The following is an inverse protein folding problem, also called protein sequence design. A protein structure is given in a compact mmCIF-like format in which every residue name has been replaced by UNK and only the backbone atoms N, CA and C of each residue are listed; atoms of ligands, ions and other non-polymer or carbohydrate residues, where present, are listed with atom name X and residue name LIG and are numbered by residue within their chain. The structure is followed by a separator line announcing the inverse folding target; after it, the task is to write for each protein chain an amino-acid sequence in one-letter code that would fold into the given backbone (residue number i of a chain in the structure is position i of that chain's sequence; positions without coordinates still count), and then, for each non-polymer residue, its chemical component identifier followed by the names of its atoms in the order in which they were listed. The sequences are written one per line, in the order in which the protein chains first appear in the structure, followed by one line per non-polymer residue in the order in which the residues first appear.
data_IF_169489713037
#
_entry.id   IF_169489713037
#
_cell.length_a   1.000
_cell.length_b   1.000
_cell.length_c   1.000
_cell.angle_alpha   90.00
_cell.angle_beta   90.00
_cell.angle_gamma   90.00
#
_symmetry.space_group_name_H-M   'P 1'
#
loop_
_entity.id
_entity.type
_entity.pdbx_description
1 polymer ?
#
# COMPACT_ATOMS: atom_id res chain seq x y z
N UNK A 1 -62.71 -13.84 -38.42
CA UNK A 1 -63.79 -13.15 -38.65
C UNK A 1 -63.61 -11.21 -38.69
N UNK A 2 -64.26 -10.50 -39.28
CA UNK A 2 -64.52 -9.16 -39.21
C UNK A 2 -63.95 -7.99 -38.36
N UNK A 3 -63.03 -7.20 -39.16
CA UNK A 3 -63.05 -6.26 -38.76
C UNK A 3 -64.79 -4.87 -38.99
N UNK A 4 -64.53 -4.12 -38.42
CA UNK A 4 -63.85 -2.88 -39.30
C UNK A 4 -63.45 -1.82 -38.08
N UNK A 5 -63.08 -0.71 -38.92
CA UNK A 5 -63.24 0.25 -39.84
C UNK A 5 -63.76 1.73 -39.10
N UNK A 6 -62.90 2.85 -39.73
CA UNK A 6 -63.04 4.06 -39.40
C UNK A 6 -63.59 5.33 -38.69
N UNK A 7 -63.24 6.34 -38.41
CA UNK A 7 -63.20 7.09 -39.67
C UNK A 7 -63.01 8.57 -39.05
N UNK A 8 -62.17 9.51 -39.66
CA UNK A 8 -61.64 10.72 -39.24
C UNK A 8 -62.60 11.75 -39.05
N UNK A 9 -61.77 12.92 -38.38
CA UNK A 9 -62.50 14.19 -38.83
C UNK A 9 -61.63 15.24 -38.49
N UNK A 10 -61.09 15.98 -39.77
CA UNK A 10 -60.16 16.84 -39.86
C UNK A 10 -61.42 17.91 -39.18
N UNK A 11 -60.70 19.03 -38.11
CA UNK A 11 -61.23 20.55 -38.26
C UNK A 11 -59.73 21.58 -38.12
N UNK A 12 -59.69 22.27 -39.21
CA UNK A 12 -59.41 23.21 -40.05
C UNK A 12 -59.67 24.77 -38.93
N UNK A 13 -58.87 25.51 -38.21
CA UNK A 13 -58.94 26.69 -37.92
C UNK A 13 -58.04 27.32 -37.88
N UNK A 14 -57.97 28.60 -38.72
CA UNK A 14 -56.91 29.71 -38.72
C UNK A 14 -57.46 30.19 -37.30
N UNK A 15 -56.17 31.17 -37.09
CA UNK A 15 -55.99 32.93 -36.79
C UNK A 15 -54.72 33.15 -36.73
N UNK A 16 -54.74 34.58 -37.42
CA UNK A 16 -54.45 35.09 -37.66
C UNK A 16 -53.32 35.54 -36.82
N UNK A 17 -51.79 36.29 -37.06
CA UNK A 17 -50.81 36.67 -36.95
C UNK A 17 -51.08 37.87 -35.90
N UNK A 18 -50.45 38.14 -34.95
CA UNK A 18 -49.97 39.12 -34.39
C UNK A 18 -47.91 39.15 -34.10
N UNK A 19 -47.72 39.95 -34.74
CA UNK A 19 -46.40 40.25 -34.81
C UNK A 19 -45.79 41.28 -33.83
N UNK A 20 -45.86 41.09 -32.19
CA UNK A 20 -45.26 42.44 -31.77
C UNK A 20 -43.49 42.09 -31.81
N UNK A 21 -42.74 42.96 -32.26
CA UNK A 21 -40.94 42.91 -31.82
C UNK A 21 -41.03 42.88 -30.70
N UNK A 22 -40.76 42.32 -29.77
CA UNK A 22 -39.86 42.46 -28.06
C UNK A 22 -38.61 42.06 -28.69
N UNK A 23 -37.90 43.01 -28.73
CA UNK A 23 -36.34 43.20 -28.46
C UNK A 23 -36.04 42.33 -27.43
N UNK A 24 -34.91 41.21 -28.33
CA UNK A 24 -33.90 40.17 -27.55
C UNK A 24 -33.19 40.96 -26.73
N UNK A 25 -32.80 41.76 -25.47
CA UNK A 25 -32.10 41.87 -24.55
C UNK A 25 -31.22 40.94 -24.19
N UNK A 26 -30.26 40.39 -24.99
CA UNK A 26 -29.36 39.69 -24.97
C UNK A 26 -28.46 40.07 -23.06
N UNK A 27 -28.92 38.88 -22.31
CA UNK A 27 -28.39 38.94 -20.95
C UNK A 27 -27.23 38.61 -21.12
N UNK A 28 -25.90 39.56 -21.06
CA UNK A 28 -24.89 38.99 -20.92
C UNK A 28 -24.20 37.59 -20.39
N UNK A 29 -23.87 36.95 -21.05
CA UNK A 29 -23.62 35.15 -20.30
C UNK A 29 -23.73 35.41 -18.83
N UNK A 30 -23.51 34.77 -18.37
CA UNK A 30 -23.09 34.04 -16.97
C UNK A 30 -21.75 33.99 -17.29
N UNK A 31 -20.71 34.31 -17.61
CA UNK A 31 -19.19 33.49 -17.61
C UNK A 31 -19.30 32.28 -16.77
N UNK A 32 -19.00 31.08 -17.12
CA UNK A 32 -18.57 30.03 -16.61
C UNK A 32 -17.39 30.59 -15.30
N UNK A 33 -17.87 30.75 -14.11
CA UNK A 33 -16.92 30.87 -12.70
C UNK A 33 -16.20 29.90 -13.12
N UNK A 34 -15.07 30.33 -13.23
CA UNK A 34 -14.08 28.98 -13.76
C UNK A 34 -13.80 28.44 -12.71
N UNK A 35 -14.27 27.46 -12.71
CA UNK A 35 -13.79 25.81 -11.52
C UNK A 35 -13.07 26.13 -10.89
N UNK A 36 -12.51 26.93 -9.54
CA UNK A 36 -11.29 26.68 -9.13
C UNK A 36 -10.91 25.54 -9.05
N UNK A 37 -9.71 25.14 -9.50
CA UNK A 37 -9.42 23.79 -9.31
C UNK A 37 -9.45 22.93 -7.83
N UNK A 38 -10.24 22.19 -7.15
CA UNK A 38 -9.76 21.66 -5.78
C UNK A 38 -8.41 21.27 -5.41
N UNK A 39 -7.66 22.09 -4.74
CA UNK A 39 -6.16 21.63 -4.80
C UNK A 39 -6.31 20.19 -4.54
N UNK A 40 -5.49 19.15 -4.83
CA UNK A 40 -4.65 18.23 -4.70
C UNK A 40 -4.83 17.62 -2.99
N UNK A 41 -5.55 16.51 -2.77
CA UNK A 41 -5.39 15.91 -1.37
C UNK A 41 -4.03 15.14 -1.57
N UNK A 42 -3.63 14.90 -0.20
CA UNK A 42 -1.96 14.35 0.21
C UNK A 42 -2.33 13.01 0.50
N UNK A 43 -1.63 12.56 -0.32
CA UNK A 43 -1.36 10.89 0.13
C UNK A 43 0.03 10.84 1.11
N UNK A 44 -0.27 10.45 2.88
CA UNK A 44 1.41 10.03 3.42
C UNK A 44 1.67 9.00 3.81
N UNK A 45 2.77 8.49 3.00
CA UNK A 45 3.80 7.44 3.38
C UNK A 45 4.44 6.87 4.55
N UNK A 46 4.17 6.20 5.43
CA UNK A 46 4.41 5.78 7.00
C UNK A 46 5.15 4.35 6.29
N UNK A 47 6.00 3.96 7.64
CA UNK A 47 6.58 2.67 7.74
C UNK A 47 8.36 2.75 7.38
N UNK A 48 8.88 1.65 7.29
CA UNK A 48 10.50 1.20 7.23
C UNK A 48 11.22 1.44 5.64
N UNK A 49 11.69 0.53 5.94
CA UNK A 49 12.62 0.78 4.26
C UNK A 49 12.04 0.22 3.09
N UNK A 50 10.43 -0.15 2.67
CA UNK A 50 10.17 -0.54 1.73
C UNK A 50 8.65 0.87 1.51
N UNK A 51 8.49 1.31 2.75
CA UNK A 51 8.30 2.79 2.25
C UNK A 51 8.78 3.82 1.97
N UNK A 52 10.07 3.63 2.10
CA UNK A 52 11.02 4.64 1.68
C UNK A 52 11.45 4.16 -0.11
N UNK A 53 11.09 2.60 -0.11
CA UNK A 53 11.38 2.37 -1.54
C UNK A 53 13.20 2.16 -1.75
N UNK A 54 13.98 1.81 -0.56
CA UNK A 54 14.88 1.24 -0.60
C UNK A 54 15.83 -0.04 -1.52
N UNK A 55 16.69 0.72 -2.22
CA UNK A 55 17.38 -0.51 -3.14
C UNK A 55 18.73 -0.45 -3.00
N UNK A 56 19.17 -1.75 -2.73
CA UNK A 56 20.85 -1.61 -2.75
C UNK A 56 21.61 -1.61 -3.39
N UNK A 57 22.45 -0.63 -3.37
CA UNK A 57 23.27 0.31 -4.03
C UNK A 57 23.13 1.76 -4.97
N UNK A 58 21.08 1.36 -4.61
CA UNK A 58 20.70 3.09 -4.98
C UNK A 58 20.49 4.04 -3.92
N UNK A 59 20.04 3.19 -2.65
CA UNK A 59 19.51 3.87 -1.56
C UNK A 59 17.82 4.10 -1.70
N UNK A 60 17.47 5.16 -1.14
CA UNK A 60 15.99 5.69 -1.56
C UNK A 60 15.41 5.92 -2.82
N UNK A 61 14.58 5.71 -3.13
CA UNK A 61 14.05 5.78 -4.68
C UNK A 61 12.40 6.15 -4.35
N UNK A 62 11.90 6.15 -5.61
CA UNK A 62 10.26 6.62 -5.59
C UNK A 62 9.61 4.96 -5.57
N UNK A 63 9.93 3.82 -5.08
CA UNK A 63 8.88 3.07 -4.47
C UNK A 63 7.96 2.87 -4.54
N UNK A 64 6.99 1.84 -4.00
CA UNK A 64 5.58 1.55 -4.31
C UNK A 64 4.87 3.12 -4.10
N UNK A 65 5.22 3.76 -3.20
CA UNK A 65 4.68 4.80 -2.75
C UNK A 65 4.38 6.11 -3.66
N UNK A 66 5.14 6.28 -5.10
CA UNK A 66 5.13 7.02 -6.08
C UNK A 66 4.20 5.98 -7.04
N UNK A 67 4.22 4.90 -7.30
CA UNK A 67 3.14 4.20 -7.96
C UNK A 67 1.95 4.52 -7.85
N UNK A 68 1.48 4.73 -6.00
CA UNK A 68 0.00 5.54 -5.90
C UNK A 68 -0.44 5.99 -5.80
N UNK A 69 0.82 7.36 -5.88
CA UNK A 69 0.44 8.89 -6.17
C UNK A 69 0.18 9.07 -7.55
N UNK A 70 0.47 8.31 -7.91
CA UNK A 70 0.22 8.37 -9.66
C UNK A 70 -0.35 7.93 -10.21
N UNK A 71 -1.40 6.95 -9.66
CA UNK A 71 -2.79 6.11 -9.84
C UNK A 71 -3.73 7.23 -9.56
N UNK A 72 -3.51 7.89 -8.00
CA UNK A 72 -4.64 8.36 -7.01
C UNK A 72 -4.14 9.79 -7.16
N UNK A 73 -3.70 10.64 -7.66
CA UNK A 73 -2.72 11.60 -8.50
C UNK A 73 -3.05 12.60 -7.30
N UNK A 74 -2.67 11.98 -6.01
CA UNK A 74 -2.30 13.07 -4.41
C UNK A 74 -1.14 13.35 -4.74
N UNK A 75 -0.94 14.07 -3.99
CA UNK A 75 0.56 14.68 -3.67
C UNK A 75 1.12 13.68 -2.56
N UNK A 76 2.14 13.04 -2.88
CA UNK A 76 2.96 12.05 -1.66
C UNK A 76 4.10 13.19 -1.07
N UNK A 77 3.41 12.42 0.39
CA UNK A 77 4.25 12.82 1.55
C UNK A 77 5.27 11.82 2.12
N UNK A 78 6.47 11.90 2.42
CA UNK A 78 6.85 10.72 2.59
C UNK A 78 7.64 10.80 4.48
N UNK A 79 7.21 10.27 5.13
CA UNK A 79 7.64 9.61 6.45
C UNK A 79 8.36 8.69 6.94
N UNK A 80 8.35 7.72 5.96
CA UNK A 80 9.23 6.20 6.00
C UNK A 80 10.54 6.58 6.58
N UNK A 81 11.26 5.51 7.22
CA UNK A 81 12.27 5.65 7.93
C UNK A 81 13.24 4.19 7.88
N UNK A 82 13.97 4.18 7.46
CA UNK A 82 14.73 2.75 6.78
C UNK A 82 14.95 2.12 7.99
N UNK A 83 14.72 1.05 8.43
CA UNK A 83 15.05 -0.01 9.58
C UNK A 83 13.64 0.31 10.65
N UNK A 84 12.76 0.98 10.54
CA UNK A 84 11.98 0.76 11.54
C UNK A 84 11.01 -0.08 12.04
N UNK A 85 11.17 -0.26 13.23
CA UNK A 85 10.29 -1.29 13.96
C UNK A 85 8.64 -1.01 14.11
N UNK A 86 7.63 -1.61 14.24
CA UNK A 86 6.44 -1.51 14.76
C UNK A 86 6.49 -0.52 16.16
N UNK A 87 7.49 -1.23 17.07
CA UNK A 87 7.88 -0.01 18.46
C UNK A 87 8.22 0.97 18.12
N UNK A 88 9.60 1.21 17.18
CA UNK A 88 10.45 3.02 17.05
C UNK A 88 9.22 3.90 15.89
N UNK A 89 8.62 3.19 15.63
CA UNK A 89 7.37 4.08 15.02
C UNK A 89 6.55 4.75 15.61
N UNK A 90 5.99 4.08 16.45
CA UNK A 90 6.15 4.60 17.95
C UNK A 90 6.26 5.91 19.29
N UNK A 91 7.93 5.07 19.18
CA UNK A 91 8.66 5.85 20.30
C UNK A 91 9.84 6.22 19.58
N UNK A 92 10.75 6.49 18.81
CA UNK A 92 11.88 6.64 18.47
C UNK A 92 11.57 7.72 17.76
N UNK A 93 12.27 8.81 18.46
CA UNK A 93 12.53 10.68 18.03
C UNK A 93 13.38 10.40 16.82
N UNK A 94 13.17 10.97 15.75
CA UNK A 94 13.40 11.08 14.56
C UNK A 94 13.66 10.13 13.68
N UNK A 95 14.03 9.77 12.33
CA UNK A 95 14.16 9.10 11.51
C UNK A 95 15.91 8.94 11.70
N UNK A 96 16.53 7.80 13.03
CA UNK A 96 17.33 7.34 12.89
C UNK A 96 17.83 5.86 12.27
N UNK A 97 18.74 5.91 12.30
CA UNK A 97 19.25 4.80 11.51
C UNK A 97 20.40 4.07 12.84
N UNK A 98 19.85 2.33 12.15
CA UNK A 98 21.29 1.27 13.00
C UNK A 98 21.93 0.96 11.27
N UNK A 99 22.73 1.67 10.93
CA UNK A 99 23.73 1.85 9.98
C UNK A 99 23.63 1.27 8.78
N UNK A 100 22.83 1.39 7.79
CA UNK A 100 22.42 0.54 6.46
C UNK A 100 21.66 1.22 5.76
N UNK A 101 22.65 2.66 4.92
CA UNK A 101 22.24 3.22 4.25
C UNK A 101 21.07 4.41 4.10
N UNK A 102 20.59 5.15 3.42
CA UNK A 102 19.68 6.27 3.29
C UNK A 102 19.09 6.27 4.35
N UNK A 103 18.18 6.57 5.18
CA UNK A 103 17.52 6.34 6.24
C UNK A 103 16.10 6.90 6.21
N UNK A 104 16.42 8.12 5.56
CA UNK A 104 14.62 8.60 4.78
C UNK A 104 14.50 8.55 3.51
N UNK A 105 13.44 8.50 3.41
CA UNK A 105 12.73 8.99 1.52
C UNK A 105 13.44 9.51 1.11
N UNK A 106 12.56 9.89 0.10
CA UNK A 106 13.24 11.17 -1.04
C UNK A 106 11.91 12.66 -0.63
N UNK A 107 13.16 13.29 -0.56
CA UNK A 107 12.04 14.62 0.08
C UNK A 107 11.40 14.28 1.16
N UNK A 108 11.92 13.77 2.19
CA UNK A 108 11.18 13.20 3.46
C UNK A 108 10.41 14.71 3.88
N UNK A 109 9.26 14.31 5.04
CA UNK A 109 8.87 15.08 5.38
C UNK A 109 10.28 15.11 7.37
N UNK A 110 10.56 15.71 7.71
CA UNK A 110 11.75 16.20 9.10
C UNK A 110 11.05 16.05 9.98
N UNK A 111 11.30 15.15 11.22
CA UNK A 111 10.85 14.95 12.14
C UNK A 111 11.48 14.96 13.10
N UNK A 112 12.81 15.34 13.35
CA UNK A 112 13.74 15.39 13.88
C UNK A 112 13.81 15.53 15.91
N UNK A 113 12.65 16.37 16.29
CA UNK A 113 12.38 16.53 17.87
C UNK A 113 10.82 15.55 17.77
N UNK A 114 10.44 14.71 17.27
CA UNK A 114 9.22 13.84 17.51
C UNK A 114 9.39 12.13 16.35
N UNK A 115 8.27 11.33 16.71
CA UNK A 115 8.21 10.29 16.53
C UNK A 115 7.41 10.47 15.06
N UNK A 116 7.45 8.97 14.28
CA UNK A 116 7.22 9.10 12.84
C UNK A 116 5.71 9.21 12.88
N UNK A 117 5.04 8.85 13.72
CA UNK A 117 3.56 8.76 13.81
C UNK A 117 3.13 9.94 14.47
N UNK A 118 3.89 10.56 15.33
CA UNK A 118 3.33 12.23 15.63
C UNK A 118 3.48 12.99 14.93
N UNK A 119 4.33 13.05 13.93
CA UNK A 119 5.05 13.49 12.80
C UNK A 119 3.64 14.03 11.91
N UNK A 120 3.21 12.49 11.39
CA UNK A 120 2.30 12.18 10.86
C UNK A 120 0.73 13.05 11.07
N UNK A 121 0.71 13.04 12.47
CA UNK A 121 -0.41 13.17 12.92
C UNK A 121 -0.69 14.80 13.20
N UNK A 122 0.74 15.35 13.38
CA UNK A 122 0.76 16.96 13.58
C UNK A 122 0.59 17.62 11.76
N UNK A 123 1.00 16.78 10.57
CA UNK A 123 0.80 17.14 8.94
C UNK A 123 -0.56 17.31 9.01
N UNK A 124 -1.14 16.19 9.36
CA UNK A 124 -2.82 16.06 9.05
C UNK A 124 -3.18 17.03 9.81
N UNK A 125 -3.10 17.70 11.37
CA UNK A 125 -3.58 18.71 12.11
C UNK A 125 -3.26 20.34 11.20
N UNK A 126 -2.28 19.92 10.57
CA UNK A 126 -1.58 21.34 10.04
C UNK A 126 -2.18 21.38 8.24
N UNK A 127 -3.38 20.76 7.75
CA UNK A 127 -3.77 20.28 6.85
C UNK A 127 -5.64 19.51 6.62
N UNK A 128 -6.01 20.22 7.39
CA UNK A 128 -7.14 19.85 7.97
C UNK A 128 -8.08 19.43 6.38
N UNK A 129 -9.10 18.93 6.15
CA UNK A 129 -9.81 18.27 4.96
C UNK A 129 -8.70 18.06 3.61
N UNK A 130 -8.16 17.72 3.75
CA UNK A 130 -7.08 17.70 2.91
C UNK A 130 -6.01 16.29 2.73
N UNK A 131 -5.92 15.40 3.76
CA UNK A 131 -5.55 14.25 3.46
C UNK A 131 -6.90 12.88 2.89
N UNK A 132 -6.29 12.03 1.91
CA UNK A 132 -7.00 11.31 1.48
C UNK A 132 -6.70 9.76 1.13
N UNK A 133 -5.37 9.33 1.84
CA UNK A 133 -4.92 8.19 1.97
C UNK A 133 -3.68 8.00 3.08
N UNK A 134 -3.48 7.62 3.48
CA UNK A 134 -2.34 7.23 4.55
C UNK A 134 -1.74 5.20 4.08
N UNK A 135 -0.96 5.23 3.62
CA UNK A 135 -0.51 3.59 3.57
C UNK A 135 0.74 3.73 4.69
N UNK A 136 0.78 2.53 5.27
CA UNK A 136 1.81 1.95 5.94
C UNK A 136 2.33 0.48 5.39
N UNK A 137 3.73 0.60 5.96
CA UNK A 137 4.53 -0.62 5.54
C UNK A 137 5.20 -0.78 6.79
N UNK A 138 5.31 -1.59 8.14
CA UNK A 138 5.72 -1.89 9.16
C UNK A 138 5.73 -2.83 9.99
N UNK A 139 6.59 -3.78 10.10
CA UNK A 139 6.44 -4.87 11.39
C UNK A 139 7.73 -6.00 10.72
N UNK A 140 8.34 -5.85 9.51
CA UNK A 140 9.10 -6.79 8.65
C UNK A 140 10.67 -6.73 9.29
N UNK A 141 10.93 -5.63 9.96
CA UNK A 141 12.23 -5.78 10.86
C UNK A 141 12.05 -6.44 12.41
N UNK A 142 10.86 -6.65 12.59
CA UNK A 142 10.48 -7.00 14.06
C UNK A 142 10.79 -8.15 13.70
N UNK A 143 10.04 -9.30 12.52
CA UNK A 143 10.30 -10.61 12.56
C UNK A 143 11.60 -11.19 11.86
N UNK A 144 12.53 -9.98 10.95
CA UNK A 144 13.21 -10.62 10.55
C UNK A 144 14.44 -10.74 11.48
N UNK A 145 14.47 -9.89 12.47
CA UNK A 145 15.23 -10.13 13.47
C UNK A 145 15.34 -11.42 14.08
N UNK A 146 14.40 -12.25 13.76
CA UNK A 146 13.89 -13.52 14.31
C UNK A 146 14.78 -14.72 14.26
N UNK A 147 15.29 -14.04 12.74
CA UNK A 147 16.30 -15.16 11.62
C UNK A 147 17.58 -15.82 12.54
N UNK A 148 18.10 -15.07 13.33
CA UNK A 148 19.42 -15.04 14.39
C UNK A 148 18.74 -15.67 15.74
N UNK A 149 17.38 -16.14 16.25
CA UNK A 149 17.34 -16.13 17.43
C UNK A 149 17.65 -17.81 17.91
N UNK A 150 17.34 -17.74 19.46
CA UNK A 150 17.80 -19.32 19.20
C UNK A 150 16.20 -20.39 19.24
N UNK A 151 15.32 -19.66 18.79
CA UNK A 151 13.99 -20.21 18.44
C UNK A 151 13.30 -19.38 17.41
N UNK A 152 13.64 -19.50 16.72
CA UNK A 152 13.26 -18.32 15.57
C UNK A 152 11.42 -18.30 15.42
N UNK A 153 10.80 -19.45 15.56
CA UNK A 153 9.26 -19.87 15.94
C UNK A 153 8.83 -19.18 16.54
N UNK A 154 9.29 -19.57 17.86
CA UNK A 154 9.08 -18.71 19.12
C UNK A 154 8.81 -17.19 19.16
N UNK A 155 10.41 -16.34 18.71
CA UNK A 155 10.32 -15.38 18.35
C UNK A 155 9.51 -14.89 17.38
N UNK A 156 9.40 -15.27 16.17
CA UNK A 156 8.35 -14.84 15.16
C UNK A 156 6.65 -14.64 15.72
N UNK A 157 6.56 -15.73 16.56
CA UNK A 157 5.18 -15.53 17.16
C UNK A 157 4.80 -14.47 18.06
N UNK A 158 5.98 -13.99 19.34
CA UNK A 158 6.05 -13.22 19.97
C UNK A 158 6.08 -11.88 19.23
N UNK A 159 6.97 -11.90 18.12
CA UNK A 159 7.25 -10.88 17.63
C UNK A 159 5.62 -10.21 16.66
N UNK A 160 4.99 -11.22 16.07
CA UNK A 160 3.67 -11.03 15.52
C UNK A 160 2.55 -10.17 16.54
N UNK A 161 2.36 -10.87 17.81
CA UNK A 161 1.52 -10.07 18.44
C UNK A 161 2.07 -8.63 19.23
N UNK A 162 3.19 -8.38 19.15
CA UNK A 162 3.73 -6.91 19.36
C UNK A 162 3.66 -5.96 18.16
N UNK A 163 3.92 -6.94 16.74
CA UNK A 163 3.33 -6.03 15.70
C UNK A 163 1.73 -5.83 15.61
N UNK A 164 1.07 -6.95 16.04
CA UNK A 164 -0.70 -6.09 15.76
C UNK A 164 -0.76 -5.18 16.94
N UNK A 165 -0.35 -4.95 18.24
CA UNK A 165 -0.71 -3.76 19.10
C UNK A 165 -0.32 -3.02 19.13
N UNK A 166 1.13 -2.51 18.24
CA UNK A 166 1.91 -1.62 18.30
C UNK A 166 0.77 -1.26 16.72
N UNK A 167 0.53 -1.76 15.50
CA UNK A 167 -0.44 -1.10 14.24
C UNK A 167 -1.60 -1.11 14.76
N UNK A 168 -2.20 -1.83 16.06
CA UNK A 168 -3.81 -1.39 16.36
C UNK A 168 -3.08 0.25 16.77
N UNK A 169 -2.43 0.31 17.75
CA UNK A 169 -2.02 1.43 17.89
C UNK A 169 -2.24 2.86 17.18
N UNK A 170 -1.21 2.49 16.35
CA UNK A 170 -0.86 3.19 15.13
C UNK A 170 -1.97 3.33 14.13
N UNK A 171 -2.60 2.89 14.07
CA UNK A 171 -4.50 3.05 12.70
C UNK A 171 -4.91 3.83 13.50
N UNK A 172 -5.09 3.77 15.01
CA UNK A 172 -5.89 4.39 16.41
C UNK A 172 -5.53 5.89 15.87
N UNK A 173 -4.82 5.87 16.25
CA UNK A 173 -4.06 7.41 16.44
C UNK A 173 -4.40 8.25 15.20
N UNK A 174 -3.85 7.57 13.96
CA UNK A 174 -3.73 8.06 12.75
C UNK A 174 -5.28 8.33 12.25
N UNK A 175 -6.21 7.69 12.76
CA UNK A 175 -7.70 7.67 12.45
C UNK A 175 -8.35 9.06 12.93
N UNK A 176 -7.38 8.65 14.65
CA UNK A 176 -8.15 10.05 15.40
C UNK A 176 -7.70 11.37 14.88
N UNK A 177 -6.48 11.53 14.26
CA UNK A 177 -5.89 12.27 13.91
C UNK A 177 -6.69 13.04 12.46
N UNK A 178 -6.99 12.11 11.86
CA UNK A 178 -7.93 12.32 10.40
C UNK A 178 -9.07 12.72 10.94
N UNK A 179 -10.09 11.91 11.90
CA UNK A 179 -11.79 12.54 12.10
C UNK A 179 -11.57 13.57 12.74
N UNK A 180 -10.61 14.05 13.32
CA UNK A 180 -10.25 15.47 14.09
C UNK A 180 -10.12 16.52 13.33
N UNK A 181 -9.26 16.29 11.73
CA UNK A 181 -8.89 17.45 11.08
C UNK A 181 -9.78 17.38 9.98
N UNK A 182 -11.35 16.75 10.34
CA UNK A 182 -12.17 16.70 8.76
C UNK A 182 -11.92 15.65 7.86
N UNK A 183 -11.20 15.02 7.81
CA UNK A 183 -10.73 13.84 6.86
C UNK A 183 -11.18 12.48 6.97
N UNK A 184 -12.21 12.51 7.63
CA UNK A 184 -12.54 11.49 8.29
C UNK A 184 -12.95 10.15 6.84
N UNK A 185 -13.40 10.53 6.00
CA UNK A 185 -13.39 9.63 4.46
C UNK A 185 -11.59 9.17 4.09
N UNK A 186 -10.77 9.51 4.76
CA UNK A 186 -9.49 9.35 4.64
C UNK A 186 -9.29 7.77 4.48
N UNK A 187 -8.50 7.17 3.81
CA UNK A 187 -8.56 5.94 4.05
C UNK A 187 -6.83 5.02 4.77
N UNK A 188 -6.47 4.07 5.34
CA UNK A 188 -5.66 3.89 6.01
C UNK A 188 -5.02 2.36 5.28
N UNK A 189 -4.26 2.24 4.39
CA UNK A 189 -3.78 0.67 3.99
C UNK A 189 -2.74 0.42 4.23
N UNK A 190 -2.66 -0.71 5.35
CA UNK A 190 -1.60 -1.18 5.94
C UNK A 190 -1.43 -2.52 4.63
N UNK A 191 0.29 -2.71 4.41
CA UNK A 191 0.62 -3.31 3.72
C UNK A 191 1.34 -4.42 3.96
N UNK A 192 1.52 -6.33 3.75
CA UNK A 192 2.71 -6.94 4.40
C UNK A 192 3.66 -6.29 3.31
N UNK A 193 4.52 -7.73 3.41
CA UNK A 193 5.92 -7.86 2.69
C UNK A 193 5.57 -9.02 1.88
N UNK A 194 6.76 -8.69 0.81
CA UNK A 194 6.58 -10.28 0.10
C UNK A 194 7.63 -11.25 1.09
N UNK A 195 7.41 -12.46 0.80
CA UNK A 195 7.78 -13.10 1.61
C UNK A 195 9.35 -13.78 1.32
N UNK A 196 9.90 -13.25 1.57
CA UNK A 196 11.86 -13.00 1.10
C UNK A 196 12.40 -14.30 1.50
N UNK A 197 11.85 -14.94 2.67
CA UNK A 197 12.47 -16.07 3.60
C UNK A 197 12.01 -17.01 2.62
N UNK A 198 11.54 -17.16 1.89
CA UNK A 198 11.65 -18.18 0.39
C UNK A 198 12.63 -17.84 -0.94
N UNK A 199 14.00 -16.56 -0.59
CA UNK A 199 14.72 -16.86 -1.18
C UNK A 199 15.41 -17.89 -0.45
N UNK A 200 15.81 -18.36 0.95
CA UNK A 200 16.88 -19.40 1.10
C UNK A 200 16.80 -20.40 0.57
N UNK A 201 16.03 -20.59 -0.35
CA UNK A 201 16.24 -21.75 -1.53
C UNK A 201 17.45 -21.93 -2.37
N UNK A 202 18.00 -20.73 -2.37
CA UNK A 202 19.17 -20.36 -3.41
C UNK A 202 20.22 -19.48 -2.56
N UNK A 203 19.70 -18.81 -2.06
CA UNK A 203 20.09 -17.83 -1.37
C UNK A 203 20.84 -18.64 0.19
N UNK A 204 21.02 -19.20 0.56
CA UNK A 204 20.72 -19.98 2.02
C UNK A 204 21.40 -19.28 2.80
N UNK A 205 22.26 -18.16 2.98
CA UNK A 205 23.24 -17.68 3.90
C UNK A 205 23.69 -18.59 4.54
N UNK A 206 24.00 -18.42 6.24
CA UNK A 206 24.28 -18.68 7.22
C UNK A 206 23.21 -19.60 8.26
N UNK A 207 22.08 -20.09 7.49
CA UNK A 207 22.24 -21.98 8.08
C UNK A 207 22.82 -22.76 6.78
N UNK A 208 22.93 -24.28 7.54
CA UNK A 208 23.44 -25.33 6.27
C UNK A 208 21.82 -24.99 5.47
N UNK A 209 22.11 -25.74 3.96
CA UNK A 209 21.01 -25.59 3.21
C UNK A 209 19.82 -26.48 3.22
N UNK A 210 19.65 -27.82 4.46
CA UNK A 210 18.40 -28.17 4.27
C UNK A 210 17.44 -27.67 5.32
N UNK A 211 18.63 -26.49 6.67
CA UNK A 211 17.58 -25.91 7.26
C UNK A 211 17.43 -24.34 6.96
N UNK A 212 17.65 -24.41 5.79
CA UNK A 212 17.22 -22.99 5.31
C UNK A 212 15.69 -23.24 4.42
N UNK A 213 15.47 -24.35 4.07
CA UNK A 213 15.09 -24.84 3.18
C UNK A 213 13.37 -25.23 4.04
N UNK A 214 13.90 -25.59 5.00
CA UNK A 214 12.73 -25.88 6.32
C UNK A 214 12.18 -24.37 6.96
N UNK A 215 12.78 -23.60 6.93
CA UNK A 215 12.64 -22.28 7.36
C UNK A 215 11.78 -21.26 6.50
N UNK A 216 12.49 -21.59 5.06
CA UNK A 216 11.20 -21.15 3.59
C UNK A 216 10.25 -21.73 3.84
N UNK A 217 9.73 -23.07 4.01
CA UNK A 217 8.74 -23.87 4.50
C UNK A 217 7.75 -23.67 5.43
N UNK A 218 8.47 -23.06 6.39
CA UNK A 218 7.86 -22.31 7.78
C UNK A 218 7.53 -21.14 7.59
N UNK A 219 8.08 -20.46 6.42
CA UNK A 219 7.53 -19.28 6.04
C UNK A 219 6.10 -19.00 5.41
N UNK A 220 6.22 -19.95 4.64
CA UNK A 220 4.64 -19.70 4.05
C UNK A 220 3.60 -19.86 4.99
N UNK A 221 3.78 -20.67 6.08
CA UNK A 221 2.91 -20.98 7.20
C UNK A 221 2.57 -19.73 7.68
N UNK A 222 3.65 -19.32 8.75
CA UNK A 222 3.77 -18.43 9.26
C UNK A 222 3.08 -16.71 8.77
N UNK A 223 3.28 -16.69 7.64
CA UNK A 223 2.72 -15.68 6.61
C UNK A 223 0.82 -15.61 6.98
N UNK A 224 0.91 -16.75 5.70
CA UNK A 224 -0.58 -17.40 6.31
C UNK A 224 -1.64 -17.50 7.45
N UNK A 225 -1.07 -18.10 8.02
CA UNK A 225 -1.73 -18.40 9.67
C UNK A 225 -1.31 -17.56 10.79
N UNK A 226 -0.42 -16.87 11.35
CA UNK A 226 0.03 -15.74 11.82
C UNK A 226 0.32 -14.13 11.40
N UNK A 227 0.82 -13.82 10.81
CA UNK A 227 1.20 -12.52 10.52
C UNK A 227 0.61 -12.12 9.53
N UNK A 228 -0.02 -12.46 8.64
CA UNK A 228 -1.14 -11.75 7.63
C UNK A 228 -2.47 -11.62 8.21
N UNK A 229 -3.10 -12.56 9.01
CA UNK A 229 -4.23 -12.58 9.98
C UNK A 229 -4.35 -11.27 10.93
N UNK A 230 -3.17 -11.58 11.68
CA UNK A 230 -2.72 -10.44 13.03
C UNK A 230 -2.85 -8.73 12.23
N UNK A 231 -1.85 -8.83 11.27
CA UNK A 231 -1.87 -7.51 10.42
C UNK A 231 -3.61 -7.00 10.16
N UNK A 232 -4.01 -8.10 9.21
CA UNK A 232 -5.16 -7.62 8.53
C UNK A 232 -6.38 -7.53 9.63
N UNK A 233 -6.21 -7.98 11.09
CA UNK A 233 -6.86 -7.53 12.20
C UNK A 233 -6.94 -6.15 12.65
N UNK A 234 -5.50 -5.80 12.78
CA UNK A 234 -5.17 -4.11 12.88
C UNK A 234 -5.29 -3.48 12.43
N UNK A 235 -4.99 -3.39 10.85
CA UNK A 235 -5.48 -2.39 10.20
C UNK A 235 -6.84 -2.00 10.20
N UNK A 236 -7.40 -3.26 9.86
CA UNK A 236 -8.91 -3.07 9.70
C UNK A 236 -9.83 -2.53 10.95
N UNK A 237 -9.24 -2.67 12.06
CA UNK A 237 -9.77 -1.81 13.25
C UNK A 237 -10.51 -0.90 13.54
N UNK A 238 -10.40 0.04 12.28
CA UNK A 238 -10.65 1.22 12.10
C UNK A 238 -11.47 2.04 10.87
N UNK A 239 -12.55 2.51 11.10
CA UNK A 239 -13.55 2.98 10.10
C UNK A 239 -12.33 3.23 8.90
N UNK A 240 -12.59 2.82 7.30
CA UNK A 240 -11.42 3.26 6.33
C UNK A 240 -10.39 2.53 6.33
N UNK A 241 -9.88 1.52 7.40
CA UNK A 241 -8.74 0.80 7.74
C UNK A 241 -9.16 -0.81 6.57
N UNK A 242 -7.92 -0.99 6.05
CA UNK A 242 -7.86 -1.97 5.03
C UNK A 242 -6.48 -2.69 4.64
N UNK A 243 -6.34 -4.13 4.11
CA UNK A 243 -5.14 -4.54 4.18
C UNK A 243 -5.01 -5.33 3.23
N UNK A 244 -3.67 -5.03 2.60
CA UNK A 244 -2.82 -5.60 1.42
C UNK A 244 -1.82 -6.51 1.97
N UNK A 245 -2.63 -7.92 1.91
CA UNK A 245 -1.68 -9.08 1.78
C UNK A 245 -1.25 -9.09 0.45
N UNK A 246 0.37 -8.96 0.46
CA UNK A 246 0.98 -8.91 -0.58
C UNK A 246 1.73 -10.38 -0.87
N UNK A 247 1.69 -11.36 -0.03
CA UNK A 247 1.77 -12.50 0.16
C UNK A 247 1.01 -13.64 -0.68
N UNK A 248 -0.63 -13.62 -0.59
CA UNK A 248 -1.11 -14.46 -1.55
C UNK A 248 -1.71 -13.25 -2.56
N UNK A 249 -1.24 -11.96 -3.35
CA UNK A 249 -1.49 -11.75 -4.31
C UNK A 249 -0.65 -12.33 -5.45
N UNK A 250 -1.67 -12.71 -6.73
CA UNK A 250 -1.18 -13.05 -7.84
C UNK A 250 -0.03 -12.60 -8.82
N UNK A 251 1.28 -12.78 -8.42
CA UNK A 251 2.13 -12.30 -9.01
C UNK A 251 2.17 -12.50 -10.59
N UNK A 252 2.66 -11.26 -11.19
CA UNK A 252 2.48 -11.25 -12.84
C UNK A 252 3.08 -12.47 -13.68
N UNK A 253 3.63 -13.38 -13.49
CA UNK A 253 4.23 -14.72 -13.21
C UNK A 253 4.06 -16.03 -12.85
N UNK A 254 3.25 -15.57 -11.75
CA UNK A 254 2.77 -17.02 -11.46
C UNK A 254 1.14 -17.08 -10.85
N UNK A 255 0.47 -17.71 -10.90
CA UNK A 255 -0.70 -18.42 -10.81
C UNK A 255 -1.18 -18.45 -9.78
N UNK A 256 -0.22 -18.34 -8.26
CA UNK A 256 -0.55 -18.69 -7.13
C UNK A 256 0.19 -17.94 -6.29
N UNK A 257 -0.53 -17.32 -5.36
CA UNK A 257 0.76 -16.64 -4.15
C UNK A 257 1.73 -17.89 -3.35
N UNK A 258 2.47 -17.33 -2.57
CA UNK A 258 3.67 -17.88 -1.18
C UNK A 258 2.38 -18.92 -0.79
N UNK A 259 1.42 -18.87 -0.17
CA UNK A 259 0.68 -19.61 0.16
C UNK A 259 0.28 -21.04 -0.66
N UNK A 260 0.40 -20.84 -2.29
CA UNK A 260 0.70 -22.32 -2.63
C UNK A 260 1.69 -22.88 -2.30
N UNK A 261 1.14 -24.67 -2.40
CA UNK A 261 2.45 -25.83 -2.00
C UNK A 261 3.37 -25.15 -2.62
N UNK A 262 4.66 -25.50 -2.67
CA UNK A 262 5.82 -25.46 -2.60
C UNK A 262 6.74 -25.81 -3.65
N UNK A 263 5.27 -26.98 -3.91
CA UNK A 263 5.25 -28.19 -5.29
C UNK A 263 5.47 -27.81 -6.35
N UNK A 264 4.98 -26.61 -6.86
CA UNK A 264 4.79 -26.40 -7.93
C UNK A 264 5.87 -25.92 -8.64
N UNK A 265 7.04 -26.32 -9.48
CA UNK A 265 8.22 -25.88 -9.56
C UNK A 265 8.10 -25.51 -10.97
N UNK A 266 9.86 -24.73 -11.33
CA UNK A 266 10.22 -23.59 -12.79
C UNK A 266 11.78 -23.62 -12.45
N UNK A 267 11.89 -24.08 -13.81
CA UNK A 267 13.49 -23.90 -13.80
C UNK A 267 13.94 -22.89 -13.80
N UNK A 268 14.82 -21.99 -13.24
CA UNK A 268 15.38 -20.76 -13.17
C UNK A 268 17.15 -20.82 -13.29
N UNK A 269 17.36 -20.02 -13.96
CA UNK A 269 18.76 -19.85 -14.19
C UNK A 269 19.38 -19.03 -13.44
N UNK A 270 20.54 -18.87 -12.72
CA UNK A 270 21.28 -20.57 -12.56
C UNK A 270 21.24 -21.24 -11.30
N UNK A 271 19.96 -20.98 -11.07
CA UNK A 271 19.29 -21.60 -9.61
C UNK A 271 18.90 -23.26 -9.73
N UNK A 272 18.70 -23.77 -10.96
CA UNK A 272 18.23 -25.02 -11.33
C UNK A 272 16.48 -24.99 -11.52
N UNK A 273 15.94 -26.02 -10.99
CA UNK A 273 14.54 -26.18 -10.72
C UNK A 273 14.17 -25.61 -9.28
N UNK A 274 13.06 -24.65 -8.93
CA UNK A 274 13.22 -24.54 -7.73
C UNK A 274 11.50 -24.18 -7.63
N UNK A 275 10.60 -23.92 -6.11
CA UNK A 275 9.59 -23.31 -6.64
C UNK A 275 9.24 -22.27 -7.29
N UNK A 276 7.68 -22.28 -7.57
CA UNK A 276 7.33 -20.90 -7.68
C UNK A 276 7.80 -19.68 -7.50
N UNK A 277 6.84 -20.18 -6.04
CA UNK A 277 6.74 -19.19 -5.07
C UNK A 277 8.36 -17.95 -4.84
N UNK A 278 9.30 -19.58 -4.52
CA UNK A 278 10.59 -18.97 -4.98
C UNK A 278 11.06 -18.17 -6.15
N UNK A 279 11.03 -18.82 -7.00
CA UNK A 279 11.25 -17.67 -8.61
C UNK A 279 10.68 -16.78 -8.57
N UNK A 280 8.68 -16.55 -8.09
CA UNK A 280 8.56 -15.02 -7.57
C UNK A 280 9.29 -14.21 -6.53
N UNK A 281 9.84 -14.27 -5.46
CA UNK A 281 10.89 -14.03 -4.94
C UNK A 281 12.07 -13.11 -5.12
N UNK A 282 12.66 -14.20 -6.34
CA UNK A 282 14.09 -14.03 -6.78
C UNK A 282 13.41 -13.04 -8.31
N UNK A 283 12.16 -12.79 -8.70
CA UNK A 283 12.36 -11.69 -9.62
C UNK A 283 11.77 -10.80 -9.25
N UNK A 284 11.01 -10.51 -8.15
CA UNK A 284 10.99 -9.38 -7.29
C UNK A 284 11.46 -8.91 -6.20
N UNK A 285 12.63 -9.17 -6.03
CA UNK A 285 13.61 -8.78 -4.88
C UNK A 285 15.21 -9.36 -4.90
N UNK A 286 15.93 -8.22 -4.41
CA UNK A 286 16.98 -8.77 -4.25
C UNK A 286 17.90 -10.50 -3.66
N UNK A 287 16.54 -10.82 -3.08
CA UNK A 287 16.84 -11.86 -1.85
C UNK A 287 18.11 -12.89 -2.81
N UNK A 288 17.88 -13.22 -3.70
CA UNK A 288 18.16 -14.42 -4.56
C UNK A 288 19.79 -13.99 -5.07
N UNK A 289 19.75 -12.88 -5.39
CA UNK A 289 21.10 -12.52 -6.44
C UNK A 289 22.01 -12.03 -5.38
N UNK A 290 21.66 -11.30 -4.02
CA UNK A 290 22.52 -10.69 -3.05
C UNK A 290 21.90 -10.81 -2.03
N UNK A 291 21.44 -11.73 -1.28
CA UNK A 291 20.54 -11.59 -0.06
C UNK A 291 20.19 -10.54 0.76
N UNK A 292 19.79 -9.71 0.02
CA UNK A 292 18.75 -8.52 0.27
C UNK A 292 17.63 -8.55 0.74
N UNK A 293 16.76 -8.31 1.19
CA UNK A 293 15.41 -8.43 1.62
C UNK A 293 14.47 -7.51 1.03
N UNK A 294 15.22 -6.18 -0.04
CA UNK A 294 14.33 -5.23 -0.38
C UNK A 294 13.82 -5.82 -2.02
N UNK A 295 12.88 -5.07 -2.25
CA UNK A 295 12.15 -5.42 -3.66
C UNK A 295 12.81 -4.64 -4.55
N UNK A 296 13.26 -4.84 -5.58
CA UNK A 296 13.66 -4.58 -7.00
C UNK A 296 12.49 -3.36 -7.69
N UNK A 297 13.13 -2.76 -8.48
CA UNK A 297 11.71 -2.39 -9.21
C UNK A 297 10.66 -2.14 -9.35
N UNK A 298 10.60 -3.59 -10.14
CA UNK A 298 9.64 -4.48 -10.51
C UNK A 298 8.66 -4.71 -9.36
N UNK A 299 9.00 -5.60 -8.28
CA UNK A 299 8.40 -5.41 -6.89
C UNK A 299 8.12 -4.35 -6.57
N UNK A 300 8.64 -3.36 -6.56
CA UNK A 300 8.08 -1.85 -5.83
C UNK A 300 6.74 -2.02 -6.70
N UNK A 301 6.51 -1.39 -7.99
CA UNK A 301 6.08 -1.76 -8.78
C UNK A 301 4.70 -2.33 -8.70
N UNK A 302 5.24 -3.95 -8.30
CA UNK A 302 4.04 -4.73 -8.19
C UNK A 302 3.08 -4.07 -6.98
N UNK A 303 3.68 -4.09 -5.52
CA UNK A 303 2.91 -3.43 -4.71
C UNK A 303 2.49 -2.08 -4.76
N UNK A 304 3.03 -1.62 -5.30
CA UNK A 304 2.00 -0.24 -5.63
C UNK A 304 0.91 -0.81 -6.70
N UNK A 305 0.87 -1.22 -7.63
CA UNK A 305 -0.51 -2.13 -8.31
C UNK A 305 -1.62 -2.64 -6.99
N UNK A 306 -1.05 -3.42 -6.58
CA UNK A 306 -1.64 -3.84 -5.37
C UNK A 306 -2.48 -3.09 -4.31
N UNK A 307 -1.81 -2.27 -3.95
CA UNK A 307 -2.05 -0.86 -2.85
C UNK A 307 -3.04 0.21 -3.45
N UNK A 308 -2.78 0.34 -4.69
CA UNK A 308 -3.30 1.06 -5.35
C UNK A 308 -4.97 0.72 -5.96
N UNK A 309 -5.24 -0.25 -6.44
CA UNK A 309 -6.03 -1.14 -6.68
C UNK A 309 -7.27 -1.36 -4.87
N UNK A 310 -6.63 -1.56 -4.35
CA UNK A 310 -7.16 -1.87 -2.63
C UNK A 310 -7.90 -0.59 -2.68
N UNK A 311 -6.74 0.87 -3.05
CA UNK A 311 -7.42 2.02 -2.42
C UNK A 311 -8.91 2.16 -3.50
N UNK A 312 -8.68 1.84 -4.75
CA UNK A 312 -10.11 1.74 -5.65
C UNK A 312 -11.44 0.80 -5.84
N UNK A 313 -11.10 0.30 -4.54
CA UNK A 313 -12.78 -0.34 -4.21
C UNK A 313 -13.13 0.38 -2.70
N UNK A 314 -12.24 1.05 -2.12
CA UNK A 314 -12.66 1.74 -0.57
C UNK A 314 -13.33 2.99 -0.84
#
# INVERSE_FOLDING_TARGET
MRKPSTTKVLMTAMLAACVTAAGLVSLPGVGDAGRVPRPRLFYLSLGDSYSVGYQPGKGATAGYTAYVAGQTKMRLEYFGCGGATSTSILSAVGCTTSGYGPVAAIDPVAYPTTTQVAAAAAFIAAHPGRVGLVTVSIGGNDVTACGSATSPVACAVKATSTIAANVATLVSRLKTGLTTAGDSTAKIIGLTYPDVVLGLYVHPGVPPAKSAATLADLSVTAFDTLINPALKVAYTSVAGGAFVNVTSAPYQLATAGDATPLTTTVRLRPYGVIPVAVWEICTLTYYCSAGNIHANARGYRFIGRLAAAEYATL
#
